data_IF_391687228032
#
_entry.id   IF_391687228032
#
_cell.length_a   1.000
_cell.length_b   1.000
_cell.length_c   1.000
_cell.angle_alpha   90.00
_cell.angle_beta   90.00
_cell.angle_gamma   90.00
#
_symmetry.space_group_name_H-M   'P 1'
#
loop_
_entity.id
_entity.type
_entity.pdbx_description
1 polymer ?
#
# COMPACT_ATOMS: atom_id res chain seq x y z
N UNK A 1 -3.06 -5.92 -9.44
CA UNK A 1 -1.72 -6.86 -9.62
C UNK A 1 -1.69 -7.78 -10.37
N UNK A 2 -2.28 -8.55 -9.99
CA UNK A 2 -2.55 -9.73 -10.86
C UNK A 2 -0.78 -10.22 -10.90
N UNK A 3 -0.46 -11.28 -9.86
CA UNK A 3 0.48 -12.19 -9.48
C UNK A 3 0.93 -13.42 -10.40
N UNK A 4 -0.43 -13.56 -10.75
CA UNK A 4 -0.80 -14.88 -11.59
C UNK A 4 -0.30 -16.06 -11.37
N UNK A 5 -0.35 -16.14 -9.62
CA UNK A 5 0.36 -17.35 -9.10
C UNK A 5 -1.06 -18.60 -9.10
N UNK A 6 -1.95 -17.48 -8.95
CA UNK A 6 -3.67 -18.40 -9.13
C UNK A 6 -4.12 -17.51 -10.56
N UNK A 7 -4.48 -18.44 -11.52
CA UNK A 7 -5.12 -18.17 -12.69
C UNK A 7 -6.95 -19.22 -13.03
N UNK A 8 -7.73 -18.15 -13.77
CA UNK A 8 -8.80 -19.11 -13.82
C UNK A 8 -8.58 -20.25 -14.90
N UNK A 9 -9.17 -21.10 -14.72
CA UNK A 9 -8.62 -22.48 -15.73
C UNK A 9 -10.67 -22.43 -16.47
N UNK A 10 -11.16 -22.49 -16.47
CA UNK A 10 -12.59 -22.70 -16.92
C UNK A 10 -12.46 -21.32 -17.75
N UNK A 11 -13.51 -21.51 -18.80
CA UNK A 11 -14.08 -20.43 -19.78
C UNK A 11 -14.86 -19.40 -19.26
N UNK A 12 -15.89 -19.54 -18.00
CA UNK A 12 -16.70 -18.75 -17.34
C UNK A 12 -15.78 -18.38 -16.54
N UNK A 13 -14.67 -18.58 -15.77
CA UNK A 13 -13.66 -17.91 -15.23
C UNK A 13 -13.22 -16.96 -15.74
N UNK A 14 -12.65 -16.85 -16.60
CA UNK A 14 -11.89 -16.29 -17.47
C UNK A 14 -12.92 -15.07 -17.97
N UNK A 15 -13.66 -15.35 -18.25
CA UNK A 15 -15.08 -14.09 -19.03
C UNK A 15 -15.69 -13.66 -17.29
N UNK A 16 -15.77 -13.90 -16.48
CA UNK A 16 -15.90 -13.32 -15.04
C UNK A 16 -14.77 -11.87 -14.82
N UNK A 17 -13.37 -12.91 -15.00
CA UNK A 17 -12.29 -11.73 -14.20
C UNK A 17 -11.70 -11.12 -15.90
N UNK A 18 -12.73 -11.07 -17.02
CA UNK A 18 -12.13 -9.71 -17.89
C UNK A 18 -13.01 -9.00 -17.34
N UNK A 19 -14.49 -9.16 -17.14
CA UNK A 19 -15.79 -8.04 -17.07
C UNK A 19 -15.12 -7.37 -15.52
N UNK A 20 -14.86 -8.30 -14.54
CA UNK A 20 -14.08 -7.50 -13.25
C UNK A 20 -13.10 -6.69 -13.57
N UNK A 21 -12.16 -7.38 -14.33
CA UNK A 21 -11.23 -6.43 -14.29
C UNK A 21 -11.38 -5.15 -15.05
N UNK A 22 -12.23 -4.81 -16.45
CA UNK A 22 -13.11 -3.64 -16.49
C UNK A 22 -13.57 -2.45 -15.84
N UNK A 23 -14.03 -3.05 -14.63
CA UNK A 23 -14.83 -2.15 -13.86
C UNK A 23 -13.80 -2.14 -12.92
N UNK A 24 -12.71 -2.80 -12.15
CA UNK A 24 -12.14 -2.31 -11.15
C UNK A 24 -10.97 -1.73 -11.97
N UNK A 25 -10.59 -2.00 -12.51
CA UNK A 25 -9.13 -1.04 -13.26
C UNK A 25 -9.93 1.11 -13.03
N UNK A 26 -10.63 0.80 -13.80
CA UNK A 26 -11.26 2.39 -13.42
C UNK A 26 -11.38 3.14 -12.24
N UNK A 27 -12.14 1.74 -11.81
CA UNK A 27 -12.35 2.36 -10.28
C UNK A 27 -11.19 2.33 -9.70
N UNK A 28 -10.20 1.45 -9.17
CA UNK A 28 -9.42 1.61 -8.77
C UNK A 28 -8.39 2.99 -9.05
N UNK A 29 -7.99 3.53 -10.41
CA UNK A 29 -7.40 4.52 -10.69
C UNK A 29 -8.35 6.02 -9.86
N UNK A 30 -9.67 6.25 -10.22
CA UNK A 30 -10.32 6.79 -9.74
C UNK A 30 -10.32 6.98 -7.92
N UNK A 31 -9.85 6.21 -7.20
CA UNK A 31 -10.04 5.93 -6.18
C UNK A 31 -9.14 6.56 -5.60
N UNK A 32 -7.32 5.88 -5.78
CA UNK A 32 -5.96 6.26 -5.83
C UNK A 32 -5.87 7.98 -6.34
N UNK A 33 -6.63 7.94 -7.09
CA UNK A 33 -6.61 9.80 -7.43
C UNK A 33 -7.49 10.51 -6.23
N UNK A 34 -8.37 10.22 -5.76
CA UNK A 34 -9.07 11.08 -4.88
C UNK A 34 -7.79 10.42 -3.23
N UNK A 35 -7.94 9.64 -2.97
CA UNK A 35 -7.10 9.50 -1.95
C UNK A 35 -5.45 9.83 -1.76
N UNK A 36 -5.21 9.53 -2.72
CA UNK A 36 -3.55 10.61 -2.95
C UNK A 36 -4.06 12.17 -3.04
N UNK A 37 -4.72 12.79 -3.31
CA UNK A 37 -5.42 14.17 -2.54
C UNK A 37 -5.85 14.75 -1.57
N UNK A 38 -6.04 14.01 -1.29
CA UNK A 38 -6.58 13.37 0.70
C UNK A 38 -5.15 13.66 1.11
N UNK A 39 -4.21 12.25 0.90
CA UNK A 39 -2.98 12.63 2.06
C UNK A 39 -2.44 13.74 1.43
N UNK A 40 -2.16 14.18 0.25
CA UNK A 40 -1.47 15.54 -0.26
C UNK A 40 -1.57 16.48 0.95
N UNK A 41 -3.30 16.93 0.54
CA UNK A 41 -3.93 17.69 1.49
C UNK A 41 -3.32 17.88 3.29
N UNK A 42 -3.63 16.65 3.85
CA UNK A 42 -2.90 16.12 5.02
C UNK A 42 -1.50 16.51 5.01
N UNK A 43 -0.89 15.97 4.47
CA UNK A 43 0.62 16.12 4.26
C UNK A 43 1.34 17.72 4.38
N UNK A 44 0.21 18.91 3.37
CA UNK A 44 0.43 19.85 3.56
C UNK A 44 0.02 20.68 4.55
N UNK A 45 -1.24 20.53 5.36
CA UNK A 45 -1.68 20.95 6.50
C UNK A 45 -1.35 20.51 7.82
N UNK A 46 -0.02 19.68 7.67
CA UNK A 46 0.79 18.94 8.46
C UNK A 46 2.00 19.43 8.64
N UNK A 47 2.85 20.05 7.01
CA UNK A 47 3.83 20.52 7.09
C UNK A 47 3.83 22.13 7.56
N UNK A 48 2.44 22.58 7.22
CA UNK A 48 1.83 24.18 7.65
C UNK A 48 1.73 24.24 9.32
N UNK A 49 1.00 23.02 9.74
CA UNK A 49 1.06 23.46 11.02
C UNK A 49 2.39 23.04 11.98
N UNK A 50 3.52 22.03 11.62
CA UNK A 50 4.71 22.44 12.32
C UNK A 50 5.06 23.52 12.11
N UNK A 51 5.54 24.76 10.89
CA UNK A 51 6.06 25.77 10.53
C UNK A 51 5.41 26.55 11.36
N UNK A 52 4.37 26.65 11.36
CA UNK A 52 3.50 27.80 12.33
C UNK A 52 3.71 27.92 14.03
N UNK A 53 3.51 26.78 14.19
CA UNK A 53 3.68 25.91 15.43
C UNK A 53 4.74 25.97 15.96
N UNK A 54 5.68 24.72 15.53
CA UNK A 54 6.87 24.99 16.19
C UNK A 54 8.11 25.75 15.89
N UNK A 55 7.96 25.98 14.29
CA UNK A 55 9.14 27.47 13.53
C UNK A 55 8.38 28.34 13.93
N UNK A 56 7.21 28.85 14.40
CA UNK A 56 6.79 30.45 14.72
C UNK A 56 6.91 31.21 13.58
N UNK A 57 6.74 30.85 12.16
CA UNK A 57 6.71 31.35 10.89
C UNK A 57 5.35 32.00 10.91
N UNK A 58 5.00 33.41 10.47
CA UNK A 58 4.11 34.00 10.36
C UNK A 58 3.24 33.85 9.26
N UNK A 59 4.28 33.59 8.31
CA UNK A 59 4.07 33.06 6.45
C UNK A 59 5.03 32.41 6.21
N UNK A 60 4.51 31.01 6.64
CA UNK A 60 5.53 29.96 6.04
C UNK A 60 5.72 30.11 4.19
N UNK A 61 6.64 29.69 4.07
CA UNK A 61 7.53 29.94 3.01
C UNK A 61 8.13 28.35 2.47
N UNK A 62 7.72 28.48 0.86
CA UNK A 62 7.97 26.43 0.14
C UNK A 62 7.39 25.69 0.83
N UNK A 63 5.97 25.11 1.83
CA UNK A 63 5.42 24.57 1.80
C UNK A 63 5.25 23.38 1.20
N UNK A 64 4.92 23.78 -0.44
CA UNK A 64 4.57 22.72 -1.40
C UNK A 64 6.03 21.58 -1.41
N UNK A 65 7.13 22.46 -1.93
CA UNK A 65 8.18 21.94 -1.81
C UNK A 65 8.65 20.92 -0.66
N UNK A 66 8.69 21.57 0.42
CA UNK A 66 9.11 20.52 1.80
C UNK A 66 7.69 19.08 1.76
N UNK A 67 6.63 19.32 1.72
CA UNK A 67 5.75 18.23 1.33
C UNK A 67 5.61 17.54 0.19
N UNK A 68 6.18 17.88 -0.82
CA UNK A 68 6.99 17.21 -1.82
C UNK A 68 7.59 15.92 -1.22
N UNK A 69 9.23 16.98 -0.56
CA UNK A 69 10.12 16.31 0.45
C UNK A 69 9.80 15.13 1.22
N UNK A 70 9.00 15.65 1.85
CA UNK A 70 8.13 15.01 3.01
C UNK A 70 7.74 13.63 2.50
N UNK A 71 6.67 13.75 1.45
CA UNK A 71 5.84 12.51 1.21
C UNK A 71 7.21 12.00 0.21
N UNK A 72 8.15 12.06 -0.13
CA UNK A 72 8.84 11.29 -1.25
C UNK A 72 9.98 10.45 0.37
N UNK A 73 9.95 11.43 1.20
CA UNK A 73 10.78 10.66 2.55
C UNK A 73 9.62 9.45 2.82
N UNK A 74 8.74 9.81 3.49
CA UNK A 74 7.51 8.64 3.68
C UNK A 74 7.24 7.44 3.05
N UNK A 75 7.78 8.30 1.43
CA UNK A 75 7.39 6.92 0.11
C UNK A 75 8.64 5.62 0.50
N UNK A 76 10.31 6.24 0.70
CA UNK A 76 10.78 5.23 1.33
C UNK A 76 10.44 4.41 2.29
N UNK A 77 10.19 5.33 3.84
CA UNK A 77 9.80 4.62 4.79
C UNK A 77 8.83 3.74 4.67
N UNK A 78 7.77 3.46 4.30
CA UNK A 78 6.73 3.08 3.97
C UNK A 78 7.42 1.55 3.19
N UNK A 79 8.26 1.37 2.15
CA UNK A 79 8.84 0.45 1.84
C UNK A 79 9.44 -0.53 2.75
N UNK A 80 10.93 0.41 3.42
CA UNK A 80 11.26 -0.02 4.59
C UNK A 80 10.28 -0.34 5.36
N UNK A 81 8.92 0.14 5.78
CA UNK A 81 8.87 -0.88 7.12
C UNK A 81 8.08 -1.97 6.54
N UNK A 82 7.66 -1.84 5.02
CA UNK A 82 6.75 -3.16 4.58
C UNK A 82 7.57 -4.36 4.22
N UNK A 83 8.92 -3.68 4.29
CA UNK A 83 10.00 -5.18 4.06
C UNK A 83 10.22 -5.92 5.51
N UNK A 84 10.14 -4.96 6.91
CA UNK A 84 10.31 -5.47 8.06
C UNK A 84 9.25 -6.37 8.41
N UNK A 85 7.85 -5.73 7.90
CA UNK A 85 6.58 -6.33 8.11
C UNK A 85 6.54 -7.95 7.40
N UNK A 86 7.10 -7.91 6.42
CA UNK A 86 7.60 -9.16 5.83
C UNK A 86 8.65 -10.02 6.49
N UNK A 87 8.85 -9.81 7.35
CA UNK A 87 10.50 -10.75 8.03
C UNK A 87 9.29 -11.14 8.99
N UNK A 88 8.64 -10.19 9.90
CA UNK A 88 7.58 -10.96 11.32
C UNK A 88 6.13 -11.43 10.46
N UNK A 89 5.63 -11.41 9.54
CA UNK A 89 4.77 -11.92 9.15
C UNK A 89 4.65 -12.94 8.29
N UNK A 90 5.52 -12.77 7.71
CA UNK A 90 6.19 -14.20 6.39
C UNK A 90 7.11 -14.85 6.56
N UNK A 91 8.25 -14.58 7.59
CA UNK A 91 9.37 -14.97 7.69
C UNK A 91 10.42 -14.91 6.41
N UNK A 92 10.38 -14.20 5.72
CA UNK A 92 11.48 -13.84 4.92
C UNK A 92 12.34 -12.83 5.08
N UNK A 93 13.25 -12.99 4.77
CA UNK A 93 14.70 -12.14 4.76
C UNK A 93 14.24 -10.63 4.17
N UNK A 94 14.72 -9.62 5.11
CA UNK A 94 14.45 -8.10 4.84
C UNK A 94 14.35 -7.53 3.73
N UNK A 95 15.47 -8.39 2.46
CA UNK A 95 15.94 -7.92 1.07
C UNK A 95 14.69 -8.53 0.35
N UNK A 96 13.86 -9.76 0.60
CA UNK A 96 13.02 -10.50 -0.02
C UNK A 96 12.09 -9.02 0.43
N UNK A 97 11.70 -8.94 1.65
CA UNK A 97 10.05 -8.19 2.20
C UNK A 97 10.34 -7.02 1.39
N UNK A 98 11.15 -6.06 1.19
CA UNK A 98 11.57 -4.98 0.95
C UNK A 98 11.79 -4.82 -1.14
N UNK A 99 11.74 -6.17 -1.14
CA UNK A 99 11.96 -6.74 -3.11
C UNK A 99 10.08 -6.52 -3.16
N UNK A 100 9.69 -7.13 -2.40
CA UNK A 100 8.51 -7.74 -2.62
C UNK A 100 7.71 -6.53 -2.34
N UNK A 101 7.54 -5.68 -1.70
CA UNK A 101 7.13 -4.50 -1.43
C UNK A 101 7.20 -3.22 -2.41
N UNK A 102 8.54 -3.40 -3.05
CA UNK A 102 8.54 -2.50 -4.19
C UNK A 102 7.98 -2.93 -5.11
N UNK A 103 8.09 -4.30 -5.47
CA UNK A 103 7.48 -4.82 -6.69
C UNK A 103 5.86 -4.73 -6.54
N UNK A 104 5.28 -4.77 -5.57
CA UNK A 104 4.02 -4.46 -5.27
C UNK A 104 3.64 -3.06 -5.40
N UNK A 105 3.92 -2.35 -4.80
CA UNK A 105 3.67 -0.90 -5.12
C UNK A 105 4.05 -0.16 -5.96
N UNK A 106 5.20 -0.48 -6.66
CA UNK A 106 5.15 -0.23 -8.58
C UNK A 106 4.73 -0.96 -9.45
N UNK A 107 3.35 -1.75 -8.67
CA UNK A 107 2.65 -2.74 -10.08
C UNK A 107 2.95 -3.79 -10.62
N UNK A 108 4.69 -3.45 -10.45
CA UNK A 108 4.62 -5.47 -10.90
C UNK A 108 4.58 -6.90 -10.94
N UNK A 109 4.22 -6.76 -9.46
CA UNK A 109 3.41 -7.97 -9.15
C UNK A 109 4.22 -9.55 -9.55
N UNK A 110 5.57 -9.91 -9.28
CA UNK A 110 5.91 -10.83 -10.27
C UNK A 110 5.31 -12.07 -9.63
N UNK A 111 4.73 -12.93 -8.51
CA UNK A 111 4.61 -13.60 -7.63
C UNK A 111 5.37 -14.74 -7.35
N UNK A 112 6.23 -14.14 -6.89
CA UNK A 112 7.26 -15.01 -6.43
C UNK A 112 7.02 -15.20 -5.10
N UNK A 113 7.29 -13.77 -4.19
CA UNK A 113 6.64 -13.54 -3.43
C UNK A 113 5.25 -12.88 -2.82
N UNK A 114 4.62 -13.07 -2.09
CA UNK A 114 2.87 -13.19 -2.30
C UNK A 114 2.56 -13.09 -0.82
N UNK A 115 2.35 -11.16 0.01
CA UNK A 115 2.15 -10.66 1.13
C UNK A 115 0.75 -11.41 1.38
N UNK A 116 0.74 -12.13 2.62
CA UNK A 116 -0.32 -12.18 3.23
C UNK A 116 -0.97 -14.13 2.81
N UNK A 117 0.11 -14.72 2.01
CA UNK A 117 -0.20 -15.64 1.67
C UNK A 117 -0.48 -16.93 2.03
N UNK A 118 1.04 -17.25 3.27
CA UNK A 118 0.92 -18.04 4.55
C UNK A 118 0.33 -17.41 5.28
N UNK A 119 -0.48 -16.69 5.85
CA UNK A 119 -1.41 -16.00 6.43
C UNK A 119 -2.71 -16.89 6.15
N UNK A 120 -3.09 -16.56 4.70
CA UNK A 120 -4.19 -17.75 4.36
C UNK A 120 -4.16 -18.88 4.81
N UNK A 121 -3.39 -19.35 4.13
CA UNK A 121 -3.57 -20.73 4.03
C UNK A 121 -3.43 -21.13 5.95
N UNK A 122 -2.39 -20.76 6.76
CA UNK A 122 -2.57 -21.34 7.92
C UNK A 122 -3.88 -20.35 8.24
N UNK A 123 -4.75 -19.88 8.11
CA UNK A 123 -6.45 -19.13 8.61
C UNK A 123 -6.94 -20.77 7.80
N UNK A 124 -6.77 -21.15 6.98
CA UNK A 124 -7.24 -22.45 6.24
C UNK A 124 -7.50 -24.00 6.98
N UNK A 125 -6.33 -23.70 7.23
CA UNK A 125 -5.87 -25.18 8.32
C UNK A 125 -6.09 -25.24 9.78
N UNK A 126 -6.53 -23.54 10.29
CA UNK A 126 -6.43 -23.94 11.26
C UNK A 126 -8.45 -24.22 12.18
N UNK A 127 -8.31 -25.00 12.75
CA UNK A 127 -9.79 -25.74 13.37
C UNK A 127 -9.80 -24.86 14.95
N UNK A 128 -8.95 -24.31 15.37
CA UNK A 128 -9.25 -23.24 16.64
C UNK A 128 -9.92 -22.20 16.42
N UNK A 129 -11.19 -21.98 17.01
CA UNK A 129 -11.42 -20.31 16.43
C UNK A 129 -10.67 -19.21 17.28
N UNK A 130 -9.66 -19.31 17.87
CA UNK A 130 -9.23 -18.28 18.75
C UNK A 130 -7.98 -18.14 17.69
N UNK A 131 -6.66 -19.49 17.54
CA UNK A 131 -6.19 -18.72 16.32
C UNK A 131 -6.64 -18.26 15.20
N UNK A 132 -8.10 -18.74 14.08
CA UNK A 132 -8.43 -18.23 13.38
C UNK A 132 -8.90 -16.54 13.87
N UNK A 133 -8.96 -16.09 14.70
CA UNK A 133 -9.46 -14.58 15.14
C UNK A 133 -8.24 -13.57 14.78
N UNK A 134 -6.89 -14.09 15.68
CA UNK A 134 -5.68 -13.79 15.37
C UNK A 134 -5.08 -13.73 14.02
N UNK A 135 -5.09 -14.62 13.10
CA UNK A 135 -5.10 -14.85 12.31
C UNK A 135 -5.68 -13.60 10.96
N UNK A 136 -7.16 -13.80 10.55
CA UNK A 136 -7.91 -12.37 10.17
C UNK A 136 -7.32 -11.01 11.32
N UNK A 137 -7.31 -10.77 12.13
CA UNK A 137 -6.54 -9.89 12.34
C UNK A 137 -5.45 -9.31 11.34
N UNK A 138 -4.28 -9.95 11.70
CA UNK A 138 -3.27 -10.09 11.02
C UNK A 138 -3.21 -9.85 9.59
N UNK A 139 -4.40 -10.39 8.88
CA UNK A 139 -4.73 -10.12 7.65
C UNK A 139 -5.33 -8.62 7.52
N UNK A 140 -6.03 -7.87 8.29
CA UNK A 140 -6.68 -6.92 8.38
C UNK A 140 -5.76 -5.28 8.85
N UNK A 141 -4.96 -5.92 9.45
CA UNK A 141 -3.64 -4.98 9.66
C UNK A 141 -2.92 -4.68 8.39
N UNK A 142 -2.38 -5.86 7.82
CA UNK A 142 -1.48 -5.67 7.05
C UNK A 142 -1.99 -5.57 5.59
N UNK A 143 -3.63 -5.63 5.09
CA UNK A 143 -4.10 -4.75 4.40
C UNK A 143 -4.54 -3.43 4.39
N UNK A 144 -4.29 -2.98 5.56
CA UNK A 144 -4.48 -1.36 6.34
C UNK A 144 -2.76 -0.35 5.98
N UNK A 145 -1.83 -1.50 6.27
CA UNK A 145 -0.60 -1.54 6.17
C UNK A 145 -0.24 -0.78 4.38
N UNK A 146 -0.79 -1.73 3.76
CA UNK A 146 -0.54 -1.92 2.17
C UNK A 146 -1.37 -0.47 1.62
N UNK A 147 -2.83 -0.37 1.99
CA UNK A 147 -3.58 0.98 1.33
C UNK A 147 -3.07 2.27 1.83
N UNK A 148 -2.30 2.21 3.10
CA UNK A 148 -1.47 3.60 3.27
C UNK A 148 -0.20 3.44 2.38
N UNK A 149 0.63 2.56 2.34
CA UNK A 149 1.76 2.68 0.87
C UNK A 149 0.61 3.44 -0.03
N UNK A 150 0.09 2.60 -0.83
CA UNK A 150 -0.56 2.77 -1.89
C UNK A 150 -1.24 4.13 -2.38
N UNK A 151 -2.04 5.01 -0.80
CA UNK A 151 -2.30 6.45 -0.76
C UNK A 151 -1.47 6.92 -0.90
N UNK A 152 -0.03 6.30 -0.46
CA UNK A 152 1.13 7.84 -0.38
C UNK A 152 1.83 7.94 -1.47
N UNK A 153 2.05 6.62 -2.49
CA UNK A 153 2.37 6.70 -3.56
C UNK A 153 1.17 7.49 -4.53
N UNK A 154 0.04 7.31 -4.12
CA UNK A 154 -0.73 8.30 -5.28
C UNK A 154 -0.94 9.59 -4.68
N UNK A 155 -0.70 10.14 -3.78
CA UNK A 155 -0.44 11.48 -3.16
C UNK A 155 1.00 12.00 -3.87
N UNK A 156 2.09 11.28 -4.30
CA UNK A 156 3.51 11.66 -4.67
C UNK A 156 2.95 11.58 -6.71
N UNK A 157 2.14 10.50 -7.30
CA UNK A 157 1.71 11.23 -8.56
C UNK A 157 1.18 11.93 -8.80
N UNK A 158 -0.16 12.42 -7.44
CA UNK A 158 -0.76 13.58 -8.10
C UNK A 158 0.38 14.60 -8.13
N UNK A 159 1.79 14.99 -7.23
CA UNK A 159 2.50 15.80 -6.95
C UNK A 159 2.95 16.13 -7.64
N UNK A 160 2.93 15.47 -9.11
CA UNK A 160 4.35 15.24 -10.14
C UNK A 160 3.53 16.16 -11.17
N UNK A 161 1.96 15.64 -11.06
CA UNK A 161 0.95 16.33 -12.10
C UNK A 161 1.10 17.74 -11.71
N UNK A 162 0.76 17.82 -11.14
CA UNK A 162 0.45 19.67 -10.57
C UNK A 162 1.46 20.95 -10.46
#
# INVERSE_FOLDING_TARGET
>A
LGYGHITPETPLGQIDTVLYTFLSVPLTMLTLKTMGKMVSKLVYDFVYAIETMLLSRKRPRNVKKKSVFVTSTLMILIVCLGGLEGVYVEGWTFVEGFYTWFATLSTLGYGDYVPGWSVLLQVEESSNPKSQLNLVLIIFISALSSMQALCVVADFLNLEQN
#
